data_IF_894895620179
#
_entry.id   IF_894895620179
#
_cell.length_a   1.000
_cell.length_b   1.000
_cell.length_c   1.000
_cell.angle_alpha   90.00
_cell.angle_beta   90.00
_cell.angle_gamma   90.00
#
_symmetry.space_group_name_H-M   'P 1'
#
loop_
_entity.id
_entity.type
_entity.pdbx_description
1 polymer ?
#
# COMPACT_ATOMS: atom_id res chain seq x y z
N UNK A 1 -14.76 -17.41 -12.84
CA UNK A 1 -15.69 -16.57 -13.21
C UNK A 1 -14.43 -14.98 -12.61
N UNK A 2 -14.83 -14.00 -13.92
CA UNK A 2 -14.09 -12.67 -13.71
C UNK A 2 -14.92 -12.12 -13.21
N UNK A 3 -14.78 -11.45 -11.93
CA UNK A 3 -15.53 -10.22 -11.23
C UNK A 3 -15.57 -9.02 -11.70
N UNK A 4 -14.14 -8.50 -12.34
CA UNK A 4 -14.22 -7.54 -13.18
C UNK A 4 -13.36 -7.49 -14.60
N UNK A 5 -13.82 -6.77 -15.21
CA UNK A 5 -13.07 -7.11 -16.35
C UNK A 5 -11.63 -6.18 -16.95
N UNK A 6 -11.10 -7.28 -17.35
CA UNK A 6 -9.58 -7.12 -17.57
C UNK A 6 -9.16 -5.19 -17.87
N UNK A 7 -8.04 -4.29 -17.17
CA UNK A 7 -7.76 -3.40 -17.22
C UNK A 7 -8.97 -2.39 -16.20
N UNK A 8 -10.05 -3.42 -15.15
CA UNK A 8 -10.38 -2.63 -14.50
C UNK A 8 -9.16 -2.25 -13.56
N UNK A 9 -9.66 -0.75 -13.08
CA UNK A 9 -9.24 -0.20 -11.99
C UNK A 9 -9.22 -0.93 -10.45
N UNK A 10 -8.13 -1.29 -9.79
CA UNK A 10 -8.87 -2.06 -8.36
C UNK A 10 -7.92 -1.17 -7.32
N UNK A 11 -9.22 -0.46 -6.38
CA UNK A 11 -8.51 0.11 -5.26
C UNK A 11 -8.22 -0.92 -3.95
N UNK A 12 -7.55 -0.86 -3.71
CA UNK A 12 -7.01 -2.10 -2.57
C UNK A 12 -7.14 -1.77 -1.15
N UNK A 13 -7.67 -1.63 0.03
CA UNK A 13 -7.33 -0.64 1.25
C UNK A 13 -7.13 -1.79 2.19
N UNK A 14 -5.55 -2.13 2.49
CA UNK A 14 -5.06 -2.96 3.48
C UNK A 14 -4.46 -2.30 4.33
N UNK A 15 -4.20 -3.13 5.26
CA UNK A 15 -2.52 -2.81 6.53
C UNK A 15 -1.46 -3.42 5.86
N UNK A 16 -1.65 -4.75 4.84
CA UNK A 16 -0.48 -4.69 3.49
C UNK A 16 0.16 -5.78 4.51
N UNK A 17 -0.09 -7.31 4.37
CA UNK A 17 0.82 -8.72 5.14
C UNK A 17 1.52 -8.88 3.71
N UNK A 18 2.37 -9.36 4.34
CA UNK A 18 3.67 -10.01 3.51
C UNK A 18 2.90 -11.39 2.59
N UNK A 19 2.03 -11.96 2.79
CA UNK A 19 1.50 -13.11 1.82
C UNK A 19 0.16 -12.23 1.14
N UNK A 20 0.16 -11.06 1.06
CA UNK A 20 -0.98 -10.64 -0.23
C UNK A 20 0.21 -9.42 -1.26
N UNK A 21 1.26 -10.08 -1.47
CA UNK A 21 2.15 -9.61 -2.23
C UNK A 21 2.06 -10.40 -3.47
N UNK A 22 2.20 -11.44 -3.58
CA UNK A 22 1.93 -12.48 -4.54
C UNK A 22 0.73 -11.91 -5.31
N UNK A 23 -0.63 -12.25 -4.59
CA UNK A 23 -1.59 -11.92 -4.72
C UNK A 23 -2.14 -11.07 -5.53
N UNK A 24 -2.06 -9.97 -4.99
CA UNK A 24 -1.61 -8.68 -5.61
C UNK A 24 -0.60 -8.24 -6.57
N UNK A 25 0.54 -8.78 -6.99
CA UNK A 25 1.43 -9.02 -7.95
C UNK A 25 0.52 -9.46 -9.04
N UNK A 26 -0.21 -10.75 -8.79
CA UNK A 26 -0.65 -11.48 -9.87
C UNK A 26 -2.18 -10.77 -10.77
N UNK A 27 -3.15 -10.06 -9.26
CA UNK A 27 -4.00 -8.65 -10.19
C UNK A 27 -2.96 -8.13 -11.08
N UNK A 28 -1.95 -7.64 -11.10
CA UNK A 28 -1.20 -6.62 -11.53
C UNK A 28 -0.76 -7.34 -13.33
N UNK A 29 -0.29 -8.50 -13.19
CA UNK A 29 0.32 -9.57 -13.83
C UNK A 29 -1.09 -9.98 -15.05
N UNK A 30 -2.17 -10.14 -14.17
CA UNK A 30 -3.61 -9.87 -15.28
C UNK A 30 -3.91 -8.71 -15.71
N UNK A 31 -3.19 -7.92 -15.99
CA UNK A 31 -3.76 -6.66 -16.42
C UNK A 31 -4.53 -5.72 -15.66
N UNK A 32 -4.89 -5.76 -14.44
CA UNK A 32 -5.42 -4.59 -13.74
C UNK A 32 -4.90 -3.56 -13.33
N UNK A 33 -5.13 -2.70 -13.11
CA UNK A 33 -4.86 -1.39 -12.74
C UNK A 33 -4.91 -1.60 -11.53
N UNK A 34 -3.67 -1.28 -10.49
CA UNK A 34 -3.94 -1.52 -8.93
C UNK A 34 -3.45 -0.14 -8.09
N UNK A 35 -4.44 0.18 -7.63
CA UNK A 35 -3.90 1.30 -6.47
C UNK A 35 -4.10 0.68 -5.23
N UNK A 36 -3.19 0.65 -4.75
CA UNK A 36 -3.22 -0.01 -2.72
C UNK A 36 -3.40 1.33 -1.97
N UNK A 37 -4.46 1.83 -1.10
CA UNK A 37 -4.24 2.42 -0.09
C UNK A 37 -3.80 1.67 1.17
N UNK A 38 -2.95 1.77 1.41
CA UNK A 38 -1.58 0.47 2.65
C UNK A 38 -1.52 1.92 4.01
N UNK A 39 -2.74 0.78 5.21
CA UNK A 39 -2.82 1.82 6.31
C UNK A 39 -1.18 1.51 7.14
N UNK A 40 -1.07 2.95 7.72
CA UNK A 40 0.05 2.70 8.37
C UNK A 40 -0.22 1.79 10.16
N UNK A 41 0.13 0.75 10.22
CA UNK A 41 -0.17 -0.19 11.29
C UNK A 41 0.61 -0.07 12.20
N UNK A 42 2.04 -0.02 12.08
CA UNK A 42 2.78 0.31 12.77
C UNK A 42 2.95 1.81 14.04
N UNK A 43 2.93 2.59 12.93
CA UNK A 43 2.42 4.26 13.64
C UNK A 43 0.98 4.10 14.39
N UNK A 44 0.07 3.48 14.25
CA UNK A 44 -1.17 2.98 15.17
C UNK A 44 -0.94 2.33 16.36
N UNK A 45 0.09 0.77 16.25
CA UNK A 45 -0.03 0.07 17.45
C UNK A 45 0.94 1.19 18.43
N UNK A 46 1.97 1.76 17.52
CA UNK A 46 2.94 2.51 18.83
C UNK A 46 2.11 3.11 19.47
N UNK A 47 1.00 3.90 19.52
CA UNK A 47 0.48 4.77 20.37
C UNK A 47 0.24 4.17 21.52
N UNK A 48 0.45 2.74 21.54
CA UNK A 48 -0.93 1.77 23.15
C UNK A 48 0.62 1.40 23.43
N UNK A 49 1.87 1.18 23.21
CA UNK A 49 3.45 0.32 23.37
C UNK A 49 4.37 1.22 24.80
N UNK A 50 4.60 0.77 25.46
CA UNK A 50 5.16 1.28 26.29
C UNK A 50 6.45 1.73 25.53
N UNK A 51 7.27 2.82 26.14
CA UNK A 51 8.73 3.76 25.41
C UNK A 51 9.40 2.96 26.45
N UNK A 52 9.60 1.46 25.63
CA UNK A 52 11.07 1.22 25.91
C UNK A 52 12.30 0.86 24.87
N UNK A 53 13.43 0.22 25.22
CA UNK A 53 14.15 0.00 24.05
C UNK A 53 13.91 -1.38 23.12
N UNK A 54 13.09 -2.44 23.84
CA UNK A 54 12.41 -3.33 23.04
C UNK A 54 11.38 -3.19 21.72
N UNK A 55 10.70 -1.84 22.13
CA UNK A 55 9.83 -1.48 21.58
C UNK A 55 10.45 -0.67 20.30
N UNK A 56 11.19 0.14 20.66
CA UNK A 56 12.18 0.80 19.70
C UNK A 56 12.72 0.11 18.53
N UNK A 57 13.17 -1.06 18.69
CA UNK A 57 13.92 -1.92 17.92
C UNK A 57 12.83 -2.77 17.07
N UNK A 58 11.67 -3.06 18.01
CA UNK A 58 10.71 -4.14 16.90
C UNK A 58 9.74 -3.30 16.35
N UNK A 59 9.82 -1.54 16.78
CA UNK A 59 9.05 -0.66 15.39
C UNK A 59 10.11 -0.30 14.25
N UNK A 60 11.27 -0.38 14.49
CA UNK A 60 12.28 -0.59 13.37
C UNK A 60 12.49 -1.25 12.55
N UNK A 61 12.26 -2.60 13.23
CA UNK A 61 12.41 -3.77 12.41
C UNK A 61 11.07 -3.70 11.67
N UNK A 62 9.92 -3.56 12.04
CA UNK A 62 8.34 -3.61 11.37
C UNK A 62 8.24 -2.39 10.51
N UNK A 63 9.16 -1.08 10.45
CA UNK A 63 9.24 -0.46 9.72
C UNK A 63 10.01 -0.62 8.10
N UNK A 64 11.35 -1.45 7.94
CA UNK A 64 11.81 -1.71 7.17
C UNK A 64 11.28 -3.21 6.74
N UNK A 65 10.38 -3.89 7.49
CA UNK A 65 9.50 -5.39 6.68
C UNK A 65 9.04 -4.53 5.94
N UNK A 66 8.27 -3.61 6.56
CA UNK A 66 7.03 -2.68 5.68
C UNK A 66 7.30 -1.95 4.38
N UNK A 67 8.63 -1.34 4.28
CA UNK A 67 9.46 -1.05 3.54
C UNK A 67 9.12 -1.68 2.30
N UNK A 68 10.03 -2.79 2.53
CA UNK A 68 10.00 -3.81 1.81
C UNK A 68 9.54 -4.11 1.01
N UNK A 69 8.04 -4.47 1.50
CA UNK A 69 6.69 -5.31 1.32
C UNK A 69 6.65 -3.64 0.19
N UNK A 70 6.73 -2.31 0.68
CA UNK A 70 6.56 -1.50 -0.67
C UNK A 70 7.11 -1.79 -1.66
N UNK A 71 7.97 -1.69 -1.50
CA UNK A 71 8.98 -1.75 -3.05
C UNK A 71 8.80 -2.55 -3.22
N UNK A 72 8.30 -4.45 -2.90
CA UNK A 72 7.73 -5.73 -3.70
C UNK A 72 7.12 -5.05 -4.64
N UNK A 73 5.60 -4.80 -4.29
CA UNK A 73 4.22 -3.92 -4.67
C UNK A 73 4.61 -3.48 -5.94
N UNK A 74 5.49 -2.21 -5.53
CA UNK A 74 5.79 -0.65 -6.61
C UNK A 74 6.69 -1.29 -7.55
N UNK A 75 7.53 -2.74 -7.38
CA UNK A 75 8.29 -3.46 -8.27
C UNK A 75 7.52 -4.01 -9.36
N UNK A 76 6.23 -4.69 -8.93
CA UNK A 76 5.04 -5.23 -9.29
C UNK A 76 4.52 -4.38 -10.68
N UNK A 77 4.39 -3.07 -10.34
CA UNK A 77 4.00 -1.97 -11.24
C UNK A 77 2.24 -2.11 -10.53
N UNK A 78 2.41 -2.02 -9.37
CA UNK A 78 0.91 -1.25 -8.24
C UNK A 78 1.59 -0.18 -8.07
N UNK A 79 0.66 0.82 -7.56
CA UNK A 79 0.25 2.10 -7.48
C UNK A 79 0.47 1.63 -5.68
N UNK A 80 0.90 2.66 -4.78
CA UNK A 80 0.55 2.35 -3.52
C UNK A 80 0.64 3.78 -3.10
N UNK A 81 -0.33 4.13 -1.77
CA UNK A 81 -0.55 5.34 -1.10
C UNK A 81 -0.33 4.98 0.32
N UNK A 82 0.75 5.41 1.05
CA UNK A 82 0.59 4.88 2.26
C UNK A 82 -0.33 5.82 3.49
N UNK A 83 -1.11 5.64 3.72
CA UNK A 83 -1.93 6.78 4.79
C UNK A 83 -1.82 6.55 5.98
N UNK A 84 -1.57 7.69 6.42
CA UNK A 84 -1.50 7.66 8.01
C UNK A 84 -2.59 8.31 8.75
N UNK A 85 -3.30 7.01 9.62
CA UNK A 85 -4.75 7.09 9.78
C UNK A 85 -5.16 7.66 10.99
N UNK A 86 -4.28 9.15 11.32
CA UNK A 86 -4.39 10.39 12.05
C UNK A 86 -5.35 11.21 11.48
N UNK A 87 -5.04 11.16 9.70
CA UNK A 87 -5.59 12.12 8.94
C UNK A 87 -6.43 12.00 8.24
N UNK A 88 -7.87 12.33 8.30
CA UNK A 88 -8.74 11.79 7.74
C UNK A 88 -8.54 11.52 6.35
N UNK A 89 -9.26 10.72 5.65
CA UNK A 89 -8.35 9.91 4.28
C UNK A 89 -8.28 11.24 3.57
N UNK A 90 -10.06 11.70 3.17
CA UNK A 90 -10.06 13.11 2.09
C UNK A 90 -8.80 14.17 2.20
N UNK A 91 -8.26 14.47 3.08
CA UNK A 91 -7.14 15.01 2.98
C UNK A 91 -6.12 14.87 2.75
N UNK A 92 -5.71 12.93 3.55
CA UNK A 92 -4.40 12.68 2.73
C UNK A 92 -4.56 12.58 1.41
N UNK A 93 -5.65 12.07 1.19
CA UNK A 93 -6.01 11.77 -0.43
C UNK A 93 -5.57 12.98 -1.50
N UNK A 94 -6.19 13.98 -1.06
CA UNK A 94 -5.82 15.48 -1.93
C UNK A 94 -4.62 15.32 -1.70
N UNK A 95 -3.72 15.59 -0.99
CA UNK A 95 -2.16 15.65 -0.94
C UNK A 95 -1.13 14.56 -1.60
N UNK A 96 -1.63 13.19 -1.43
CA UNK A 96 -0.84 11.88 -1.85
C UNK A 96 -1.43 11.67 -3.16
N UNK A 97 -2.81 11.44 -3.41
CA UNK A 97 -3.08 10.73 -5.02
C UNK A 97 -3.25 11.53 -5.77
N UNK A 98 -3.31 13.30 -6.05
CA UNK A 98 -3.23 14.37 -6.48
C UNK A 98 -1.96 14.56 -7.15
N UNK A 99 -0.99 13.88 -6.29
CA UNK A 99 0.63 14.15 -7.26
C UNK A 99 1.33 12.72 -7.74
N UNK A 100 0.35 11.60 -8.16
CA UNK A 100 0.98 10.23 -8.69
C UNK A 100 0.52 10.43 -10.05
N UNK A 101 1.44 10.25 -10.59
CA UNK A 101 0.84 10.10 -12.40
C UNK A 101 0.09 9.73 -12.84
N UNK A 102 -0.77 10.59 -13.27
CA UNK A 102 -2.15 10.11 -14.10
C UNK A 102 -1.32 8.97 -15.45
N UNK A 103 -1.95 8.07 -15.42
CA UNK A 103 -1.75 7.13 -16.28
C UNK A 103 -1.92 7.45 -17.51
N UNK A 104 -0.46 7.14 -18.24
CA UNK A 104 -0.55 6.93 -19.59
C UNK A 104 -0.67 5.73 -19.78
N UNK A 105 -1.93 5.63 -20.70
CA UNK A 105 -2.10 4.03 -21.67
C UNK A 105 -0.92 3.67 -22.28
N UNK A 106 -0.54 2.55 -21.94
CA UNK A 106 0.76 1.95 -22.72
C UNK A 106 0.02 1.89 -23.88
N UNK A 107 1.16 1.98 -24.63
CA UNK A 107 0.68 1.73 -26.40
C UNK A 107 -0.48 0.61 -26.99
N UNK A 108 -1.33 0.44 -27.47
CA UNK A 108 -2.41 -0.62 -28.19
C UNK A 108 -1.27 -1.33 -28.89
#
# INVERSE_FOLDING_TARGET
TQLFPIRSQLVVISPLLLEDVEDLAGLRARGYELLIVALDSVAFELQGLPVDRKTDLAVRLAQLERAQLYQQLQQAGARLFAWQVDTPFIEAGHRGLGALPHWRRGPE
#
